data_IF_195162039221
#
_entry.id   IF_195162039221
#
_cell.length_a   1.000
_cell.length_b   1.000
_cell.length_c   1.000
_cell.angle_alpha   90.00
_cell.angle_beta   90.00
_cell.angle_gamma   90.00
#
_symmetry.space_group_name_H-M   'P 1'
#
loop_
_entity.id
_entity.type
_entity.pdbx_description
1 polymer ?
#
# COMPACT_ATOMS: atom_id res chain seq x y z
N UNK A 1 -9.89 5.27 17.86
CA UNK A 1 -9.89 3.93 17.44
C UNK A 1 -10.70 4.27 15.97
N UNK A 2 -10.32 3.74 14.89
CA UNK A 2 -11.27 3.88 13.99
C UNK A 2 -12.07 2.61 13.81
N UNK A 3 -12.84 2.22 13.13
CA UNK A 3 -13.94 1.25 13.02
C UNK A 3 -12.82 0.30 12.64
N UNK A 4 -12.41 1.21 10.82
CA UNK A 4 -11.18 0.00 10.48
C UNK A 4 -10.06 -0.49 10.88
N UNK A 5 -9.64 0.67 11.86
CA UNK A 5 -8.62 -0.14 12.92
C UNK A 5 -8.85 -0.97 13.89
N UNK A 6 -10.28 -0.98 14.54
CA UNK A 6 -10.68 -2.30 14.98
C UNK A 6 -10.28 -3.28 14.55
N UNK A 7 -11.27 -3.61 12.94
CA UNK A 7 -11.21 -4.80 12.32
C UNK A 7 -9.72 -5.15 12.05
N UNK A 8 -9.23 -4.44 11.54
CA UNK A 8 -8.07 -4.96 11.04
C UNK A 8 -7.37 -5.83 12.76
N UNK A 9 -7.14 -4.55 13.87
CA UNK A 9 -6.60 -5.12 15.04
C UNK A 9 -7.59 -7.02 15.39
N UNK A 10 -8.84 -6.98 15.37
CA UNK A 10 -9.64 -7.65 15.21
C UNK A 10 -9.06 -9.27 14.99
N UNK A 11 -8.44 -8.50 13.21
CA UNK A 11 -8.39 -9.82 11.96
C UNK A 11 -6.58 -10.10 12.99
N UNK A 12 -6.00 -9.66 13.13
CA UNK A 12 -4.65 -9.59 13.32
C UNK A 12 -4.06 -10.80 14.68
N UNK A 13 -5.40 -10.36 15.93
CA UNK A 13 -5.49 -11.51 17.21
C UNK A 13 -5.88 -12.83 16.30
N UNK A 14 -6.83 -12.95 14.76
CA UNK A 14 -7.24 -14.10 15.02
C UNK A 14 -5.62 -14.38 14.06
N UNK A 15 -4.66 -13.94 13.37
CA UNK A 15 -4.08 -14.47 12.65
C UNK A 15 -3.02 -14.88 13.55
N UNK A 16 -2.62 -14.13 14.67
CA UNK A 16 -1.93 -14.24 15.94
C UNK A 16 -2.37 -15.88 16.39
N UNK A 17 -3.32 -15.97 16.61
CA UNK A 17 -4.28 -17.61 17.61
C UNK A 17 -4.36 -18.83 15.98
N UNK A 18 -4.04 -18.11 14.80
CA UNK A 18 -3.48 -19.23 13.74
C UNK A 18 -4.07 -19.58 12.56
N UNK A 19 -5.23 -18.06 12.58
CA UNK A 19 -5.71 -18.08 11.16
C UNK A 19 -4.96 -18.53 10.01
N UNK A 20 -4.93 -18.95 8.88
CA UNK A 20 -4.51 -18.79 7.62
C UNK A 20 -5.23 -18.72 6.36
N UNK A 21 -4.36 -18.40 5.41
CA UNK A 21 -5.05 -17.84 4.07
C UNK A 21 -6.38 -19.04 3.70
N UNK A 22 -5.87 -20.70 4.32
CA UNK A 22 -7.05 -21.83 3.83
C UNK A 22 -8.48 -21.73 4.57
N UNK A 23 -7.99 -20.52 5.15
CA UNK A 23 -9.47 -20.60 6.87
C UNK A 23 -10.11 -19.05 6.57
N UNK A 24 -9.51 -18.19 6.26
CA UNK A 24 -9.70 -16.44 5.56
C UNK A 24 -10.93 -16.72 5.05
N UNK A 25 -12.03 -16.15 5.43
CA UNK A 25 -13.33 -15.73 4.80
C UNK A 25 -13.33 -14.65 3.78
N UNK A 26 -14.26 -14.48 3.20
CA UNK A 26 -14.25 -13.65 1.60
C UNK A 26 -15.19 -12.32 2.92
N UNK A 27 -15.51 -12.08 3.56
CA UNK A 27 -15.16 -10.92 4.94
C UNK A 27 -13.98 -10.43 5.23
N UNK A 28 -13.26 -11.50 5.92
CA UNK A 28 -11.71 -11.18 5.94
C UNK A 28 -11.36 -9.93 5.29
N UNK A 29 -11.25 -10.92 3.98
CA UNK A 29 -10.31 -10.26 2.47
C UNK A 29 -10.94 -9.03 2.10
N UNK A 30 -12.48 -8.95 2.03
CA UNK A 30 -13.43 -7.62 1.78
C UNK A 30 -12.43 -6.30 2.88
N UNK A 31 -12.20 -6.73 4.11
CA UNK A 31 -11.69 -6.00 5.28
C UNK A 31 -10.31 -5.67 4.70
N UNK A 32 -9.63 -6.64 4.31
CA UNK A 32 -8.18 -6.39 3.95
C UNK A 32 -8.35 -5.19 2.45
N UNK A 33 -9.02 -5.10 1.51
CA UNK A 33 -9.33 -4.81 0.39
C UNK A 33 -9.73 -2.71 0.75
N UNK A 34 -11.16 -2.80 1.61
CA UNK A 34 -10.77 -1.77 2.39
C UNK A 34 -9.54 -1.22 2.75
N UNK A 35 -9.28 -1.74 3.68
CA UNK A 35 -7.61 -1.09 4.09
C UNK A 35 -6.93 -0.99 3.17
N UNK A 36 -6.79 -1.87 1.70
CA UNK A 36 -5.23 -1.15 0.82
C UNK A 36 -5.96 -0.29 0.28
N UNK A 37 -7.62 0.18 -0.08
CA UNK A 37 -7.99 1.13 -0.82
C UNK A 37 -7.87 2.63 0.45
N UNK A 38 -7.74 2.54 1.61
CA UNK A 38 -8.07 3.47 2.47
C UNK A 38 -6.35 4.05 2.50
N UNK A 39 -5.71 3.25 1.97
CA UNK A 39 -3.84 3.51 2.03
C UNK A 39 -3.67 4.07 0.98
N UNK A 40 -4.22 4.08 -0.36
CA UNK A 40 -4.03 4.37 -1.35
C UNK A 40 -4.73 5.89 -1.82
N UNK A 41 -5.83 6.01 -0.96
CA UNK A 41 -6.63 7.29 -0.55
C UNK A 41 -5.80 8.17 0.27
N UNK A 42 -4.97 8.00 0.76
CA UNK A 42 -4.25 8.65 1.78
C UNK A 42 -4.97 8.64 3.00
N UNK A 43 -5.81 8.12 3.27
CA UNK A 43 -6.81 8.31 4.71
C UNK A 43 -5.93 7.59 5.96
N UNK A 44 -5.06 6.68 5.60
CA UNK A 44 -4.25 5.29 6.30
C UNK A 44 -3.15 5.75 6.30
N UNK A 45 -2.17 6.07 6.98
CA UNK A 45 -0.79 6.36 6.62
C UNK A 45 -0.13 5.20 8.02
N UNK A 46 1.34 4.95 7.84
CA UNK A 46 1.79 3.83 8.30
C UNK A 46 2.80 4.95 9.41
N UNK A 47 2.97 6.22 9.27
CA UNK A 47 3.31 6.54 9.78
C UNK A 47 2.73 8.37 9.98
N UNK A 48 2.85 9.19 11.03
CA UNK A 48 2.42 10.36 10.94
C UNK A 48 3.11 11.36 11.70
N UNK A 49 3.34 12.55 10.97
CA UNK A 49 4.33 13.31 11.62
C UNK A 49 3.50 14.30 12.76
N UNK A 50 4.16 14.14 14.01
CA UNK A 50 2.83 14.92 15.06
C UNK A 50 3.78 16.43 15.69
N UNK A 51 5.06 16.81 14.78
CA UNK A 51 5.45 17.96 15.09
C UNK A 51 6.30 18.99 13.83
N UNK A 52 6.35 19.72 14.14
CA UNK A 52 7.86 20.59 13.28
C UNK A 52 9.03 19.59 13.02
N UNK A 53 9.70 19.11 13.95
CA UNK A 53 10.90 18.80 14.11
C UNK A 53 11.01 17.35 13.24
N UNK A 54 12.08 16.88 12.60
CA UNK A 54 12.30 15.92 11.03
C UNK A 54 12.30 15.11 11.91
N UNK A 55 12.01 14.66 13.43
CA UNK A 55 12.27 13.52 14.27
C UNK A 55 11.19 13.27 15.01
N UNK A 56 10.01 13.84 14.96
CA UNK A 56 8.42 13.85 15.64
C UNK A 56 7.74 13.18 14.57
N UNK A 57 7.80 11.47 14.36
CA UNK A 57 6.90 10.59 14.08
C UNK A 57 6.33 10.10 14.96
N UNK A 58 5.35 9.48 14.67
CA UNK A 58 4.67 7.97 15.45
C UNK A 58 4.04 6.92 13.96
N UNK A 59 4.35 6.05 14.73
CA UNK A 59 4.69 5.40 14.01
C UNK A 59 2.83 4.62 14.32
N UNK A 60 2.00 4.15 12.73
CA UNK A 60 0.58 3.45 13.31
C UNK A 60 1.13 1.93 13.08
N UNK A 61 1.04 0.86 14.22
CA UNK A 61 1.69 0.03 14.19
C UNK A 61 0.75 -1.26 13.88
N UNK A 62 -0.78 -0.82 14.18
CA UNK A 62 -1.91 -1.67 13.05
C UNK A 62 -1.71 -1.32 11.73
N UNK A 63 -1.11 -0.59 10.90
CA UNK A 63 -1.14 -0.56 9.33
C UNK A 63 -0.42 -1.31 9.28
N UNK A 64 1.06 -1.77 9.80
CA UNK A 64 2.07 -2.75 9.46
C UNK A 64 1.18 -4.16 9.61
N UNK A 65 0.40 -4.25 10.53
CA UNK A 65 -0.25 -5.30 10.69
C UNK A 65 -1.38 -5.49 9.78
N UNK A 66 -2.09 -4.57 9.02
CA UNK A 66 -3.18 -4.86 7.73
C UNK A 66 -2.29 -4.96 6.92
N UNK A 67 -1.10 -4.80 7.03
CA UNK A 67 0.37 -4.80 5.69
C UNK A 67 1.08 -6.33 5.57
N UNK A 68 1.07 -6.99 6.97
CA UNK A 68 1.58 -8.54 6.67
C UNK A 68 -0.11 -9.58 6.67
N UNK A 69 -1.33 -9.16 7.22
CA UNK A 69 -2.15 -9.92 6.99
C UNK A 69 -2.46 -9.79 5.19
N UNK A 70 -2.18 -8.99 4.76
CA UNK A 70 -2.57 -9.39 3.47
C UNK A 70 -1.42 -10.22 2.42
N UNK A 71 -0.70 -10.13 3.28
CA UNK A 71 0.88 -11.36 2.68
C UNK A 71 0.22 -12.45 3.51
N UNK A 72 -0.08 -12.76 4.92
CA UNK A 72 -0.60 -13.74 5.29
C UNK A 72 -1.84 -14.73 5.24
N UNK A 73 -2.74 -14.04 4.66
CA UNK A 73 -4.14 -14.48 4.23
C UNK A 73 -4.64 -14.61 2.88
N UNK A 74 -3.90 -14.17 2.07
CA UNK A 74 -3.95 -14.49 0.62
C UNK A 74 -2.93 -15.43 -0.11
N UNK A 75 -3.35 -15.84 -1.19
CA UNK A 75 -2.84 -16.77 -1.71
C UNK A 75 -2.36 -16.61 -2.99
N UNK A 76 -1.19 -16.93 -3.35
CA UNK A 76 0.12 -16.32 -4.54
C UNK A 76 -1.13 -16.53 -5.98
N UNK A 77 -1.27 -15.73 -7.05
CA UNK A 77 -2.05 -16.09 -8.07
C UNK A 77 -1.44 -16.10 -9.24
N UNK A 78 -1.24 -16.47 -9.99
CA UNK A 78 -0.46 -15.68 -11.34
C UNK A 78 -1.21 -15.17 -11.97
N UNK A 79 -1.10 -14.06 -12.34
CA UNK A 79 -2.02 -12.80 -13.29
C UNK A 79 -0.97 -12.00 -13.77
N UNK A 80 -1.63 -11.71 -15.22
CA UNK A 80 -1.06 -11.12 -16.55
C UNK A 80 -1.60 -9.74 -16.66
N UNK A 81 -0.63 -8.42 -16.71
CA UNK A 81 -1.23 -7.01 -17.51
C UNK A 81 -0.48 -6.79 -17.67
N UNK A 82 -0.62 -5.95 -19.19
CA UNK A 82 0.04 -5.53 -20.41
C UNK A 82 0.84 -6.33 -20.85
N UNK A 83 0.86 -7.28 -21.32
CA UNK A 83 1.87 -8.42 -21.38
C UNK A 83 2.91 -8.80 -20.34
N UNK A 84 2.70 -8.26 -19.30
CA UNK A 84 3.85 -8.88 -18.43
C UNK A 84 3.26 -9.88 -16.94
N UNK A 85 3.51 -10.89 -17.26
CA UNK A 85 3.32 -12.18 -16.11
C UNK A 85 3.77 -11.95 -14.49
N UNK A 86 3.26 -12.14 -13.94
CA UNK A 86 4.04 -12.32 -12.02
C UNK A 86 2.62 -13.10 -11.44
N UNK A 87 3.56 -13.48 -10.60
CA UNK A 87 2.92 -14.38 -9.19
C UNK A 87 3.00 -13.52 -7.91
N UNK A 88 2.16 -13.04 -7.29
CA UNK A 88 1.73 -12.41 -6.09
C UNK A 88 0.64 -12.66 -5.59
N UNK A 89 0.79 -12.16 -4.18
CA UNK A 89 -0.55 -11.86 -3.52
C UNK A 89 -1.37 -11.04 -3.59
N UNK A 90 -0.90 -10.08 -4.23
CA UNK A 90 -1.86 -8.82 -4.60
C UNK A 90 -1.63 -8.60 -5.86
N UNK A 91 -2.57 -8.38 -6.68
CA UNK A 91 -3.31 -7.14 -7.98
C UNK A 91 -2.16 -6.06 -8.03
N UNK A 92 -2.08 -6.01 -9.25
CA UNK A 92 -0.97 -4.29 -9.70
C UNK A 92 -1.87 -3.49 -9.22
N UNK A 93 -1.58 -2.49 -8.75
CA UNK A 93 -2.35 -0.93 -8.44
C UNK A 93 -2.81 -0.61 -9.57
N UNK A 94 -4.31 0.00 -9.72
CA UNK A 94 -4.85 0.54 -10.95
C UNK A 94 -4.30 2.02 -10.44
N UNK A 95 -3.75 2.57 -11.91
CA UNK A 95 -3.31 4.00 -11.77
C UNK A 95 -4.19 5.20 -12.39
N UNK A 96 -5.61 4.88 -13.18
CA UNK A 96 -6.35 5.75 -13.45
C UNK A 96 -6.51 7.20 -12.56
N UNK A 97 -6.48 6.83 -10.94
CA UNK A 97 -6.89 8.25 -10.05
C UNK A 97 -5.44 8.87 -10.45
N UNK A 98 -3.89 8.51 -10.88
CA UNK A 98 -2.91 9.13 -10.96
C UNK A 98 -3.12 10.00 -12.20
N UNK A 99 -3.84 9.97 -12.50
CA UNK A 99 -4.02 11.12 -14.44
C UNK A 99 -5.24 12.16 -13.67
N UNK A 100 -6.24 11.97 -12.62
CA UNK A 100 -6.99 12.96 -11.95
C UNK A 100 -6.05 13.67 -11.28
N UNK A 101 -4.84 13.38 -10.66
CA UNK A 101 -4.05 13.94 -9.39
C UNK A 101 -3.02 14.88 -10.22
N UNK A 102 -2.91 14.75 -11.73
CA UNK A 102 -1.89 15.49 -12.72
C UNK A 102 -0.58 15.02 -12.30
N UNK A 103 -0.23 13.63 -11.34
CA UNK A 103 0.79 12.91 -11.32
C UNK A 103 1.17 11.93 -12.84
N UNK A 104 2.52 12.25 -13.24
CA UNK A 104 3.20 11.98 -14.50
C UNK A 104 3.77 10.88 -13.86
N UNK A 105 3.86 9.67 -14.85
CA UNK A 105 4.58 8.56 -14.72
C UNK A 105 4.77 7.97 -16.29
N UNK A 106 6.37 7.97 -16.15
CA UNK A 106 7.12 7.91 -17.28
C UNK A 106 6.74 6.30 -17.79
N UNK A 107 6.54 6.02 -19.16
CA UNK A 107 6.28 4.55 -19.58
C UNK A 107 8.13 3.69 -19.16
N UNK A 108 7.33 2.10 -18.95
CA UNK A 108 8.63 1.17 -19.27
C UNK A 108 9.40 0.68 -17.64
N UNK A 109 8.37 0.42 -17.10
CA UNK A 109 9.29 0.05 -15.59
C UNK A 109 8.90 0.32 -14.13
N UNK A 110 7.65 1.73 -14.04
CA UNK A 110 7.37 1.62 -13.12
C UNK A 110 6.46 0.88 -12.34
N UNK A 111 6.50 0.47 -11.49
CA UNK A 111 5.77 -0.38 -10.35
C UNK A 111 5.23 0.44 -9.24
N UNK A 112 3.80 0.31 -9.11
CA UNK A 112 3.14 1.23 -7.90
C UNK A 112 2.74 -0.01 -7.25
N UNK A 113 2.99 -0.48 -6.26
CA UNK A 113 2.14 -1.73 -5.47
C UNK A 113 0.26 -1.57 -4.79
N UNK A 114 -0.09 -1.98 -5.08
CA UNK A 114 -1.35 -2.13 -3.79
C UNK A 114 -1.36 -1.09 -2.68
N UNK A 115 -1.79 -0.69 -2.22
CA UNK A 115 -1.89 -0.28 -0.84
C UNK A 115 -0.65 0.95 -1.16
N UNK A 116 0.02 1.51 -1.36
CA UNK A 116 0.78 2.91 -2.14
C UNK A 116 0.11 4.09 -2.17
N UNK A 117 0.15 5.04 -2.02
CA UNK A 117 -0.11 7.05 -1.93
C UNK A 117 0.58 7.59 -2.75
N UNK A 118 0.27 7.90 -3.78
CA UNK A 118 1.00 9.01 -4.12
C UNK A 118 0.10 10.37 -4.32
N UNK A 119 0.47 12.02 -3.98
CA UNK A 119 -0.17 12.54 -3.67
C UNK A 119 -0.49 13.45 -5.05
N UNK A 120 -0.53 14.99 -5.28
CA UNK A 120 -0.88 15.19 -6.44
C UNK A 120 0.26 16.00 -7.39
N UNK A 121 0.41 15.91 -8.57
CA UNK A 121 1.37 16.49 -9.42
C UNK A 121 2.84 15.63 -8.88
N UNK A 122 2.80 14.47 -8.79
CA UNK A 122 4.40 13.97 -8.77
C UNK A 122 4.55 13.48 -9.76
N UNK A 123 5.73 13.50 -9.76
CA UNK A 123 6.76 12.49 -11.15
C UNK A 123 6.96 11.28 -10.60
N UNK A 124 7.21 10.30 -11.67
CA UNK A 124 7.60 8.86 -11.45
C UNK A 124 8.75 8.38 -12.84
N UNK A 125 9.65 8.27 -12.64
CA UNK A 125 11.06 8.22 -13.06
C UNK A 125 10.94 6.68 -13.45
N UNK A 126 10.63 6.47 -14.60
CA UNK A 126 11.26 4.59 -14.93
C UNK A 126 12.68 4.51 -14.89
N UNK A 127 13.19 3.63 -14.26
CA UNK A 127 12.56 2.31 -13.93
C UNK A 127 12.55 2.56 -12.59
N UNK A 128 11.19 2.62 -11.46
CA UNK A 128 11.22 2.97 -10.47
C UNK A 128 9.98 1.83 -9.51
N UNK A 129 10.61 1.67 -8.05
CA UNK A 129 9.63 0.76 -7.68
C UNK A 129 8.89 1.46 -6.05
N UNK A 130 7.78 1.63 -6.12
CA UNK A 130 6.90 1.77 -4.86
C UNK A 130 6.16 0.65 -3.78
N UNK A 131 6.66 0.66 -2.98
CA UNK A 131 5.75 -0.59 -2.43
C UNK A 131 4.29 -0.20 -1.55
N UNK A 132 4.47 -1.34 -1.05
CA UNK A 132 2.78 -1.25 -0.25
C UNK A 132 2.59 -0.26 1.36
N UNK A 133 2.40 0.73 1.39
CA UNK A 133 2.23 0.92 2.67
C UNK A 133 2.97 2.53 2.47
N UNK A 134 3.63 2.87 1.40
CA UNK A 134 4.63 3.86 1.27
C UNK A 134 3.45 5.13 1.10
N UNK A 135 3.71 6.09 1.41
CA UNK A 135 3.22 7.61 1.65
C UNK A 135 3.92 8.77 0.54
N UNK A 136 3.93 8.94 -0.57
CA UNK A 136 4.63 10.18 -1.37
C UNK A 136 3.80 11.27 -1.88
N UNK A 137 4.37 12.21 -0.72
CA UNK A 137 3.43 13.75 -0.61
C UNK A 137 3.35 14.70 -2.04
N UNK A 138 2.50 15.36 -2.23
CA UNK A 138 2.31 16.60 -3.24
C UNK A 138 3.79 16.67 -3.98
N UNK A 139 3.67 16.79 -5.23
CA UNK A 139 5.20 16.95 -5.84
C UNK A 139 6.19 16.58 -5.84
N UNK A 140 6.37 15.61 -5.03
CA UNK A 140 7.52 14.68 -5.07
C UNK A 140 8.11 14.03 -6.39
N UNK A 141 9.07 13.82 -6.67
CA UNK A 141 10.03 13.08 -7.67
C UNK A 141 10.55 12.08 -7.29
N UNK A 142 9.79 10.89 -7.39
CA UNK A 142 10.85 9.67 -7.68
C UNK A 142 11.62 9.52 -8.89
N UNK A 143 13.08 9.54 -8.76
CA UNK A 143 13.76 9.32 -10.00
C UNK A 143 14.23 7.93 -10.07
N UNK A 144 14.95 7.84 -11.74
CA UNK A 144 14.94 6.79 -12.28
C UNK A 144 15.78 6.09 -11.31
N UNK A 145 15.84 4.39 -10.96
CA UNK A 145 16.22 3.52 -10.34
C UNK A 145 15.64 3.83 -9.00
N UNK A 146 15.09 4.18 -8.29
CA UNK A 146 14.87 4.60 -6.82
C UNK A 146 13.82 3.63 -6.27
N UNK A 147 14.12 3.14 -5.75
CA UNK A 147 12.89 2.15 -4.45
C UNK A 147 12.52 3.09 -3.26
N UNK A 148 11.10 2.91 -3.27
CA UNK A 148 10.28 3.73 -2.19
C UNK A 148 9.96 2.55 -0.94
N UNK A 149 10.28 2.21 0.05
CA UNK A 149 10.02 0.88 0.86
C UNK A 149 8.99 0.84 1.50
N UNK A 150 8.57 -0.31 1.50
CA UNK A 150 7.55 -0.14 2.64
C UNK A 150 7.45 0.56 3.43
N UNK A 151 6.32 1.74 3.99
CA UNK A 151 6.06 2.27 5.18
C UNK A 151 6.49 3.51 4.94
N UNK A 152 7.28 3.71 3.73
CA UNK A 152 8.46 5.17 3.60
C UNK A 152 7.27 6.38 3.52
N UNK A 153 7.30 7.52 4.31
CA UNK A 153 7.20 8.68 3.89
C UNK A 153 7.79 9.54 3.48
N UNK A 154 7.42 10.24 2.35
CA UNK A 154 7.93 10.97 1.56
C UNK A 154 7.05 12.65 1.67
#
# INVERSE_FOLDING_TARGET
MSTLESEIQDLWNRYDDGLTADDATDEDLATLDVFLEALEAGEVRSAEKTGDDVTSWEANAWVKQGILLNFGLRHTEARSYGGVDYHDVLPLRQTADLNERGTRNTPDGTTIRRGAYLGEDCIMMSPSFVNIGAYIGDGTLVDSCDTVGSCAQL
#
